data_IF_268129259788
#
_entry.id   IF_268129259788
#
_cell.length_a   1.000
_cell.length_b   1.000
_cell.length_c   1.000
_cell.angle_alpha   90.00
_cell.angle_beta   90.00
_cell.angle_gamma   90.00
#
_symmetry.space_group_name_H-M   'P 1'
#
loop_
_entity.id
_entity.type
_entity.pdbx_description
1 polymer ?
#
# COMPACT_ATOMS: atom_id res chain seq x y z
N UNK A 1 24.48 -1.55 -10.44
CA UNK A 1 23.33 -0.91 -11.03
C UNK A 1 23.22 0.57 -10.74
N UNK A 2 23.22 1.69 -11.49
CA UNK A 2 22.99 2.97 -11.38
C UNK A 2 21.49 2.83 -11.77
N UNK A 3 20.53 4.46 -11.39
CA UNK A 3 19.91 4.90 -11.47
C UNK A 3 19.07 4.75 -12.69
N UNK A 4 19.95 5.10 -13.68
CA UNK A 4 19.67 4.89 -15.16
C UNK A 4 19.46 3.42 -15.44
N UNK A 5 20.66 2.93 -15.10
CA UNK A 5 20.47 1.43 -15.36
C UNK A 5 19.54 0.91 -14.55
N UNK A 6 19.09 0.70 -13.70
CA UNK A 6 17.83 0.70 -13.20
C UNK A 6 16.49 0.72 -13.89
N UNK A 7 16.39 2.10 -14.67
CA UNK A 7 15.34 2.62 -14.87
C UNK A 7 14.93 1.99 -16.38
N UNK A 8 16.22 1.46 -17.30
CA UNK A 8 16.30 1.15 -18.63
C UNK A 8 15.66 -0.49 -18.35
N UNK A 9 16.26 -1.05 -17.60
CA UNK A 9 15.64 -2.63 -16.84
C UNK A 9 14.42 -2.21 -16.91
N UNK A 10 13.80 -1.22 -16.10
CA UNK A 10 11.96 -1.75 -16.08
C UNK A 10 11.62 -1.88 -17.20
N UNK A 11 12.02 -1.10 -17.97
CA UNK A 11 10.74 -1.41 -19.53
C UNK A 11 10.59 -2.96 -20.19
N UNK A 12 11.52 -3.58 -19.30
CA UNK A 12 11.43 -5.50 -19.54
C UNK A 12 9.90 -6.14 -18.60
N UNK A 13 9.98 -4.79 -17.24
CA UNK A 13 8.99 -5.35 -16.55
C UNK A 13 7.85 -5.08 -17.61
N UNK A 14 6.94 -6.50 -16.73
CA UNK A 14 5.44 -6.52 -17.80
C UNK A 14 4.48 -7.06 -16.49
N UNK A 15 3.52 -7.11 -16.51
CA UNK A 15 2.33 -7.57 -16.14
C UNK A 15 2.30 -9.26 -15.67
N UNK A 16 2.85 -10.01 -15.81
CA UNK A 16 3.33 -11.56 -16.07
C UNK A 16 4.21 -11.44 -14.34
N UNK A 17 3.75 -12.65 -13.29
CA UNK A 17 3.79 -12.98 -12.49
C UNK A 17 5.74 -13.48 -12.16
N UNK A 18 5.68 -14.09 -13.49
CA UNK A 18 7.53 -13.83 -13.76
C UNK A 18 8.32 -13.19 -13.94
N UNK A 19 8.21 -12.21 -14.63
CA UNK A 19 8.97 -11.08 -14.42
C UNK A 19 8.91 -10.19 -13.60
N UNK A 20 7.82 -10.01 -12.65
CA UNK A 20 7.62 -8.93 -11.13
C UNK A 20 8.57 -9.85 -10.58
N UNK A 21 8.79 -11.24 -9.90
CA UNK A 21 9.00 -11.84 -9.14
C UNK A 21 10.32 -12.14 -9.41
N UNK A 22 10.96 -11.79 -10.72
CA UNK A 22 12.38 -11.96 -11.57
C UNK A 22 12.62 -10.18 -10.97
N UNK A 23 12.22 -9.18 -10.85
CA UNK A 23 12.88 -8.32 -10.46
C UNK A 23 12.61 -7.94 -9.26
N UNK A 24 11.69 -8.64 -8.52
CA UNK A 24 11.61 -8.18 -7.37
C UNK A 24 13.12 -8.94 -6.43
N UNK A 25 13.35 -10.77 -6.63
CA UNK A 25 14.57 -10.99 -6.40
C UNK A 25 15.38 -10.50 -6.38
N UNK A 26 15.82 -9.80 -7.84
CA UNK A 26 17.01 -8.60 -8.09
C UNK A 26 17.12 -7.67 -7.34
N UNK A 27 15.77 -6.96 -6.79
CA UNK A 27 16.01 -5.98 -5.76
C UNK A 27 16.16 -6.17 -4.38
N UNK A 28 16.04 -7.51 -4.11
CA UNK A 28 15.89 -8.38 -2.97
C UNK A 28 17.55 -8.87 -2.71
N UNK A 29 18.15 -9.07 -3.98
CA UNK A 29 19.22 -9.46 -3.69
C UNK A 29 20.44 -8.61 -3.84
N UNK A 30 20.44 -7.17 -3.98
CA UNK A 30 20.86 -5.89 -3.51
C UNK A 30 20.12 -4.94 -3.34
N UNK A 31 20.04 -4.31 -2.07
CA UNK A 31 19.60 -3.79 -1.50
C UNK A 31 19.75 -2.14 -1.96
N UNK A 32 21.01 -1.91 -1.99
CA UNK A 32 20.99 -0.67 -2.52
C UNK A 32 20.30 -0.44 -4.01
N UNK A 33 19.78 -1.16 -4.37
CA UNK A 33 18.80 -0.86 -5.86
C UNK A 33 17.50 -0.33 -5.01
N UNK A 34 17.45 -0.83 -4.03
CA UNK A 34 15.75 -0.60 -3.40
C UNK A 34 16.17 0.72 -3.15
N UNK A 35 16.73 1.90 -2.39
CA UNK A 35 16.59 3.13 -2.61
C UNK A 35 16.27 4.37 -4.22
N UNK A 36 17.10 3.21 -4.95
CA UNK A 36 16.78 3.47 -6.21
C UNK A 36 15.10 3.65 -7.02
N UNK A 37 14.83 2.47 -7.14
CA UNK A 37 13.31 1.91 -6.93
C UNK A 37 12.74 2.61 -6.58
N UNK A 38 12.61 3.14 -5.24
CA UNK A 38 11.88 4.14 -4.56
C UNK A 38 12.22 5.55 -5.02
N UNK A 39 13.60 6.17 -5.65
CA UNK A 39 13.70 7.22 -6.74
C UNK A 39 12.80 7.35 -7.87
N UNK A 40 13.12 6.06 -8.57
CA UNK A 40 11.68 5.79 -10.08
C UNK A 40 10.63 5.65 -9.40
N UNK A 41 9.80 5.17 -8.27
CA UNK A 41 8.79 5.05 -8.13
C UNK A 41 8.00 6.42 -7.94
N UNK A 42 8.77 7.30 -7.19
CA UNK A 42 8.07 8.84 -6.91
C UNK A 42 8.35 9.58 -8.17
N UNK A 43 8.90 9.22 -9.29
CA UNK A 43 8.79 9.74 -10.10
C UNK A 43 7.43 10.36 -11.00
N UNK A 44 6.18 10.82 -10.25
CA UNK A 44 5.08 10.65 -10.25
C UNK A 44 4.61 10.65 -11.83
N UNK A 45 5.04 11.57 -12.61
CA UNK A 45 4.22 11.75 -13.97
C UNK A 45 5.10 11.08 -15.32
N UNK A 46 6.41 10.03 -14.68
CA UNK A 46 6.25 9.17 -15.43
C UNK A 46 6.00 7.95 -15.62
N UNK A 47 5.75 7.01 -16.51
CA UNK A 47 5.07 5.85 -16.79
C UNK A 47 5.49 4.84 -16.16
N UNK A 48 7.06 4.48 -15.92
CA UNK A 48 8.05 4.17 -15.37
C UNK A 48 7.71 3.67 -13.84
N UNK A 49 7.24 5.13 -13.46
CA UNK A 49 6.54 4.68 -11.81
C UNK A 49 5.87 3.27 -11.64
N UNK A 50 4.98 3.28 -12.09
CA UNK A 50 4.61 2.11 -12.10
C UNK A 50 4.98 1.21 -12.42
N UNK A 51 5.67 0.66 -13.05
CA UNK A 51 6.62 -0.53 -13.03
C UNK A 51 7.38 -0.94 -11.80
N UNK A 52 7.89 0.31 -11.48
CA UNK A 52 8.96 0.27 -10.14
C UNK A 52 7.87 0.09 -8.39
N UNK A 53 6.43 0.85 -8.95
CA UNK A 53 5.35 0.30 -8.14
C UNK A 53 5.34 -0.97 -7.92
N UNK A 54 5.29 -1.92 -9.67
CA UNK A 54 5.12 -3.22 -8.78
C UNK A 54 6.12 -3.65 -8.63
N UNK A 55 7.49 -3.64 -8.51
CA UNK A 55 8.45 -4.34 -8.31
C UNK A 55 8.32 -4.44 -6.70
N UNK A 56 7.97 -3.01 -6.42
CA UNK A 56 8.25 -3.03 -5.24
C UNK A 56 7.32 -3.43 -4.15
N UNK A 57 6.10 -3.19 -4.71
CA UNK A 57 5.06 -4.22 -3.69
C UNK A 57 5.61 -5.88 -4.52
N UNK A 58 5.83 -6.32 -5.29
CA UNK A 58 6.05 -7.62 -5.17
C UNK A 58 7.46 -7.98 -4.06
N UNK A 59 8.29 -7.35 -3.91
CA UNK A 59 9.06 -7.52 -3.18
C UNK A 59 8.62 -7.18 -1.47
N UNK A 60 7.73 -6.41 -1.38
CA UNK A 60 6.86 -6.38 0.02
C UNK A 60 5.94 -7.47 0.39
N UNK A 61 5.96 -8.73 -1.18
CA UNK A 61 4.81 -9.48 -0.67
C UNK A 61 6.00 -10.58 -0.35
N UNK A 62 6.77 -10.69 -1.13
CA UNK A 62 7.91 -11.82 -0.61
C UNK A 62 8.51 -11.40 0.87
N UNK A 63 9.31 -10.48 0.69
CA UNK A 63 9.65 -10.33 2.23
C UNK A 63 9.22 -8.79 2.84
N UNK A 64 8.13 -8.35 3.48
CA UNK A 64 8.09 -7.35 3.97
C UNK A 64 9.02 -6.52 4.92
N UNK A 65 10.06 -7.19 5.57
CA UNK A 65 10.78 -6.29 6.20
C UNK A 65 11.98 -5.84 5.56
N UNK A 66 12.13 -5.98 4.31
CA UNK A 66 13.21 -5.11 3.14
C UNK A 66 12.77 -3.60 3.02
N UNK A 67 11.60 -3.58 3.17
CA UNK A 67 10.91 -2.35 3.57
C UNK A 67 11.39 -1.14 4.66
N UNK A 68 12.21 -1.99 5.58
CA UNK A 68 11.81 -1.25 6.94
C UNK A 68 13.56 -0.72 6.67
N UNK A 69 14.55 -0.48 6.19
CA UNK A 69 15.10 0.97 5.73
C UNK A 69 14.77 2.04 5.24
N UNK A 70 13.92 1.54 4.56
CA UNK A 70 12.74 2.89 3.19
C UNK A 70 11.35 2.84 3.73
N UNK A 71 11.32 3.00 5.14
CA UNK A 71 9.80 3.17 5.64
C UNK A 71 9.46 4.81 6.02
N UNK A 72 10.48 5.15 6.53
CA UNK A 72 10.30 7.17 6.12
C UNK A 72 10.40 7.54 4.80
N UNK A 73 11.03 7.17 3.88
CA UNK A 73 11.59 7.50 2.06
C UNK A 73 9.91 7.66 1.74
N UNK A 74 9.30 6.21 1.84
CA UNK A 74 8.11 5.44 1.27
C UNK A 74 6.92 6.59 1.94
N UNK A 75 6.66 6.47 3.20
CA UNK A 75 5.41 6.63 3.99
C UNK A 75 5.32 8.48 3.73
N UNK A 76 6.90 9.40 3.28
CA UNK A 76 6.23 10.40 3.02
C UNK A 76 6.35 11.01 1.71
N UNK A 77 6.44 10.43 0.71
CA UNK A 77 6.21 10.46 -0.46
C UNK A 77 5.14 9.58 -1.15
N UNK A 78 4.53 8.73 -0.47
CA UNK A 78 3.63 7.92 -1.21
C UNK A 78 2.34 8.73 -1.84
N UNK A 79 1.68 9.79 -0.50
CA UNK A 79 0.61 10.74 -0.83
C UNK A 79 0.82 11.48 -2.80
N UNK A 80 2.03 11.62 -3.27
CA UNK A 80 2.84 12.09 -4.34
C UNK A 80 1.89 10.94 -5.90
N UNK A 81 1.91 10.16 -4.95
CA UNK A 81 1.51 8.89 -5.70
C UNK A 81 0.06 8.84 -6.64
N UNK A 82 -0.24 9.48 -8.06
CA UNK A 82 -1.34 9.44 -8.72
C UNK A 82 -1.59 8.38 -10.19
N UNK A 83 -0.73 7.80 -10.46
CA UNK A 83 -0.89 7.19 -11.43
C UNK A 83 -1.39 6.13 -11.21
N UNK A 84 -2.86 5.46 -11.36
CA UNK A 84 -3.68 4.69 -11.37
C UNK A 84 -2.81 3.25 -11.50
N UNK A 85 -2.11 3.04 -12.56
CA UNK A 85 -0.79 1.81 -12.26
C UNK A 85 0.21 1.64 -11.11
N UNK A 86 0.23 2.87 -10.66
CA UNK A 86 1.02 2.86 -9.02
C UNK A 86 0.61 3.63 -8.29
N UNK A 87 -0.77 3.45 -7.99
CA UNK A 87 -1.51 3.75 -6.95
C UNK A 87 -2.07 2.46 -6.28
N UNK A 88 -2.31 1.33 -7.01
CA UNK A 88 -2.97 0.47 -6.48
C UNK A 88 -1.27 -0.38 -6.13
N UNK A 89 -0.28 -1.22 -6.36
CA UNK A 89 0.66 -1.26 -5.69
C UNK A 89 0.99 -0.67 -4.54
N UNK A 90 0.96 0.87 -4.16
CA UNK A 90 1.42 1.49 -3.19
C UNK A 90 0.37 1.51 -1.79
N UNK A 91 -1.15 0.98 -2.27
CA UNK A 91 -2.30 0.77 -1.51
C UNK A 91 -2.02 -0.51 -0.80
N UNK A 92 -1.46 -1.53 -1.80
CA UNK A 92 -1.27 -2.85 -1.22
C UNK A 92 -0.28 -2.80 -0.34
N UNK A 93 0.93 -2.32 -0.80
CA UNK A 93 1.74 -1.83 0.64
C UNK A 93 1.58 -1.66 1.48
N UNK A 94 1.10 -0.14 1.56
CA UNK A 94 0.18 0.02 3.25
C UNK A 94 -0.52 -1.10 3.61
N UNK A 95 -1.15 -1.92 2.75
CA UNK A 95 -1.97 -3.15 3.90
C UNK A 95 -1.03 -4.25 4.44
N UNK A 96 -0.19 -4.36 3.41
CA UNK A 96 1.16 -5.47 3.46
C UNK A 96 1.61 -4.78 5.25
N UNK A 97 2.18 -3.36 5.27
CA UNK A 97 2.68 -2.98 6.58
C UNK A 97 1.37 -3.00 7.34
N UNK A 98 0.61 -2.85 7.95
CA UNK A 98 -0.11 -2.78 8.52
C UNK A 98 -1.09 -4.37 9.32
N UNK A 99 -0.78 -4.93 8.23
CA UNK A 99 -1.34 -6.38 8.61
C UNK A 99 -0.16 -7.12 9.16
N UNK A 100 1.81 -6.64 8.95
CA UNK A 100 2.52 -7.20 9.45
C UNK A 100 2.72 -6.80 11.06
N UNK A 101 1.91 -4.94 11.23
CA UNK A 101 2.34 -4.75 12.25
C UNK A 101 1.31 -5.75 13.05
N UNK A 102 0.18 -5.84 12.74
CA UNK A 102 -0.62 -6.61 13.89
C UNK A 102 -0.34 -8.01 13.83
N UNK A 103 0.51 -8.55 13.19
CA UNK A 103 0.73 -9.99 13.04
C UNK A 103 0.76 -10.50 14.07
N UNK A 104 0.05 -12.30 14.36
CA UNK A 104 0.02 -12.88 15.40
C UNK A 104 1.77 -13.38 15.75
N UNK A 105 2.30 -13.34 13.84
CA UNK A 105 3.92 -13.75 14.24
C UNK A 105 4.83 -12.77 14.85
N UNK A 106 5.64 -12.93 15.09
CA UNK A 106 6.55 -11.79 15.50
C UNK A 106 7.46 -11.30 14.33
N UNK A 107 7.51 -10.18 13.76
CA UNK A 107 8.67 -9.76 12.70
C UNK A 107 8.85 -7.74 13.16
N UNK A 108 9.69 -7.68 12.44
CA UNK A 108 10.70 -6.72 13.16
C UNK A 108 9.85 -4.97 12.35
N UNK A 109 8.99 -5.02 11.68
CA UNK A 109 8.08 -3.98 11.62
C UNK A 109 6.91 -3.63 12.48
N UNK A 110 6.72 -4.30 13.63
CA UNK A 110 6.16 -4.07 14.99
C UNK A 110 6.73 -3.39 16.01
N UNK A 111 8.37 -3.57 15.39
CA UNK A 111 9.62 -2.50 16.75
C UNK A 111 9.49 -1.63 16.00
N UNK A 112 9.46 -0.96 14.49
CA UNK A 112 10.26 -0.05 13.60
C UNK A 112 8.91 0.60 13.00
N UNK A 113 7.90 0.19 13.46
CA UNK A 113 6.59 1.39 12.98
C UNK A 113 6.15 2.51 13.72
N UNK A 114 6.61 3.48 13.71
CA UNK A 114 6.28 4.33 14.36
C UNK A 114 5.10 5.10 13.86
N UNK A 115 4.57 5.90 15.05
CA UNK A 115 3.30 6.79 15.05
C UNK A 115 3.63 7.61 13.60
N UNK A 116 4.48 8.33 13.45
CA UNK A 116 4.12 9.31 12.23
C UNK A 116 4.06 8.42 10.85
N UNK A 117 4.32 7.03 10.94
CA UNK A 117 4.51 6.16 9.81
C UNK A 117 3.07 5.66 9.52
N UNK A 118 2.33 5.15 11.05
CA UNK A 118 0.69 4.99 10.87
C UNK A 118 -0.03 6.22 10.65
N UNK A 119 0.27 7.51 10.91
CA UNK A 119 -0.60 8.66 10.35
C UNK A 119 -0.20 8.70 9.44
N UNK A 120 0.90 8.98 8.47
CA UNK A 120 0.66 9.17 7.04
C UNK A 120 0.13 7.90 6.64
N UNK A 121 -0.31 6.49 6.57
CA UNK A 121 -0.31 5.42 5.75
C UNK A 121 -2.34 5.61 5.70
N UNK A 122 -2.47 6.16 7.13
CA UNK A 122 -4.04 6.40 7.36
C UNK A 122 -4.86 7.82 6.27
N UNK A 123 -3.71 8.62 6.61
CA UNK A 123 -3.98 9.91 5.84
C UNK A 123 -4.52 9.59 4.06
N UNK A 124 -3.36 8.57 3.59
CA UNK A 124 -3.06 8.31 2.00
C UNK A 124 -4.50 7.40 1.80
N UNK A 125 -4.70 6.76 3.02
CA UNK A 125 -5.46 5.74 2.80
C UNK A 125 -7.31 6.24 2.65
N UNK A 126 -7.51 7.23 3.41
CA UNK A 126 -8.13 8.09 3.46
C UNK A 126 -8.54 8.64 1.91
N UNK A 127 -7.42 9.36 1.84
CA UNK A 127 -7.17 10.15 0.21
C UNK A 127 -8.03 9.44 -0.79
N UNK A 128 -7.93 7.99 -0.89
CA UNK A 128 -7.78 7.17 -1.70
C UNK A 128 -9.33 6.28 -1.64
N UNK A 129 -9.88 6.49 -0.43
CA UNK A 129 -11.16 6.51 -0.23
C UNK A 129 -12.09 7.74 -0.66
N UNK A 130 -11.71 8.73 -0.56
CA UNK A 130 -12.46 9.98 -0.71
C UNK A 130 -12.29 10.09 -2.34
N UNK A 131 -11.19 10.45 -2.56
CA UNK A 131 -10.91 10.93 -4.40
C UNK A 131 -11.63 9.43 -5.27
N UNK A 132 -11.57 9.84 -6.50
CA UNK A 132 -11.92 9.08 -7.66
C UNK A 132 -11.00 8.13 -8.02
N UNK A 133 -10.65 7.07 -7.12
CA UNK A 133 -9.65 6.27 -7.17
C UNK A 133 -10.02 4.90 -8.12
N UNK A 134 -9.69 3.99 -8.21
CA UNK A 134 -10.46 2.64 -8.73
C UNK A 134 -10.34 1.82 -7.47
N UNK A 135 -11.27 0.72 -7.48
CA UNK A 135 -12.09 -0.02 -6.73
C UNK A 135 -10.54 -0.60 -5.82
N UNK A 136 -9.84 -0.94 -6.54
CA UNK A 136 -8.89 -1.97 -5.72
C UNK A 136 -7.93 -0.93 -4.96
N UNK A 137 -7.36 0.21 -5.16
CA UNK A 137 -6.44 1.28 -4.27
C UNK A 137 -7.45 1.28 -2.89
N UNK A 138 -9.13 1.28 -3.23
CA UNK A 138 -10.13 1.48 -2.08
C UNK A 138 -10.44 0.32 -1.39
N UNK A 139 -10.32 -0.73 -1.98
CA UNK A 139 -9.84 -2.12 -1.03
C UNK A 139 -9.19 -2.53 -0.23
N UNK A 140 -7.84 -2.36 -0.61
CA UNK A 140 -6.85 -2.20 -0.02
C UNK A 140 -6.66 -0.88 1.47
N UNK A 141 -7.50 0.16 0.95
CA UNK A 141 -7.75 1.11 1.94
C UNK A 141 -8.42 0.79 2.63
N UNK A 142 -9.38 0.18 2.58
CA UNK A 142 -10.24 -0.27 3.94
C UNK A 142 -10.12 -1.31 4.81
N UNK A 143 -9.11 -1.93 4.25
CA UNK A 143 -8.52 -3.50 4.70
C UNK A 143 -7.60 -2.61 6.09
N UNK A 144 -6.48 -1.73 5.46
CA UNK A 144 -5.98 -0.70 6.63
C UNK A 144 -6.44 -0.16 7.10
N UNK A 145 -7.26 0.94 7.05
CA UNK A 145 -8.23 1.46 8.01
C UNK A 145 -8.96 0.87 8.90
N UNK A 146 -9.27 -0.66 8.28
CA UNK A 146 -9.68 -1.11 9.60
C UNK A 146 -8.94 -1.77 10.46
N UNK A 147 -7.93 -2.49 10.22
CA UNK A 147 -6.61 -2.85 11.16
C UNK A 147 -6.27 -1.26 11.87
N UNK A 148 -5.84 -0.39 11.41
CA UNK A 148 -5.40 0.64 12.35
C UNK A 148 -6.67 1.75 13.15
N UNK A 149 -7.93 0.85 13.11
CA UNK A 149 -8.77 1.80 13.45
C UNK A 149 -9.52 1.05 14.92
N UNK A 150 -8.55 -0.55 14.92
CA UNK A 150 -8.13 -1.03 16.59
C UNK A 150 -7.42 -0.44 17.43
N UNK A 151 -6.32 0.64 16.70
CA UNK A 151 -5.47 1.48 17.79
C UNK A 151 -5.98 2.98 17.72
N UNK A 152 -7.10 3.55 16.81
CA UNK A 152 -6.93 5.00 16.73
C UNK A 152 -8.72 5.28 16.90
N UNK A 153 -9.09 5.21 17.69
CA UNK A 153 -10.34 5.03 17.84
C UNK A 153 -11.27 6.37 16.70
N UNK A 154 -11.09 7.02 16.31
CA UNK A 154 -11.34 7.92 14.98
C UNK A 154 -11.84 7.10 13.97
N UNK A 155 -10.82 6.20 13.78
CA UNK A 155 -10.70 6.12 12.05
C UNK A 155 -12.33 5.29 11.71
N UNK A 156 -12.62 4.03 12.57
CA UNK A 156 -13.78 3.64 12.39
C UNK A 156 -15.30 4.69 12.44
N UNK A 157 -15.39 5.26 13.07
CA UNK A 157 -16.85 6.40 12.52
C UNK A 157 -16.34 6.91 11.26
N UNK A 158 -15.32 7.46 10.95
CA UNK A 158 -14.73 7.83 9.83
C UNK A 158 -15.40 7.13 8.32
N UNK A 159 -14.26 6.00 8.58
CA UNK A 159 -14.90 4.69 7.57
C UNK A 159 -16.22 4.63 7.55
N UNK A 160 -16.89 4.66 8.35
CA UNK A 160 -18.63 3.92 8.39
C UNK A 160 -19.35 5.06 7.75
N UNK A 161 -18.92 6.28 7.61
CA UNK A 161 -19.28 7.70 7.14
C UNK A 161 -19.27 7.55 5.75
N UNK A 162 -17.97 7.55 5.34
CA UNK A 162 -17.67 7.12 3.54
C UNK A 162 -18.07 5.71 3.29
N UNK A 163 -17.96 4.89 3.79
CA UNK A 163 -18.64 3.21 3.38
C UNK A 163 -20.26 3.29 3.27
N UNK A 164 -20.74 4.29 3.61
CA UNK A 164 -22.49 4.11 3.86
C UNK A 164 -22.70 5.58 2.87
N UNK A 165 -21.96 6.43 2.73
CA UNK A 165 -21.98 7.65 1.57
C UNK A 165 -22.00 7.00 0.24
N UNK A 166 -20.81 6.70 0.37
CA UNK A 166 -20.49 5.92 -1.12
C UNK A 166 -21.65 5.01 -1.47
N UNK A 167 -21.92 4.19 -0.68
CA UNK A 167 -22.46 2.87 -0.69
C UNK A 167 -23.33 2.48 -2.27
N UNK A 168 -24.25 3.43 -2.40
CA UNK A 168 -25.36 3.66 -3.84
C UNK A 168 -24.37 3.31 -4.66
N UNK A 169 -23.56 3.82 -4.85
CA UNK A 169 -23.06 4.78 -6.47
C UNK A 169 -21.74 4.07 -6.55
N UNK A 170 -21.30 2.99 -5.68
CA UNK A 170 -19.95 2.47 -6.07
C UNK A 170 -19.99 1.12 -6.72
N UNK A 171 -18.52 0.68 -7.23
CA UNK A 171 -19.42 -0.94 -8.10
C UNK A 171 -19.38 -2.05 -7.37
N UNK A 172 -19.97 -3.16 -7.58
CA UNK A 172 -20.44 -4.37 -6.65
C UNK A 172 -19.42 -5.28 -5.67
N UNK A 173 -17.69 -4.55 -6.83
CA UNK A 173 -16.21 -5.12 -6.10
C UNK A 173 -16.41 -4.57 -4.94
N UNK A 174 -16.56 -2.98 -4.49
CA UNK A 174 -16.78 -2.06 -3.72
C UNK A 174 -17.56 -2.32 -2.62
N UNK A 175 -18.98 -2.71 -3.08
CA UNK A 175 -20.05 -2.75 -2.15
C UNK A 175 -19.71 -4.34 -1.11
N UNK A 176 -19.32 -4.95 -2.21
CA UNK A 176 -19.25 -6.48 -1.38
C UNK A 176 -18.08 -6.14 -0.11
N UNK A 177 -16.61 -5.51 -0.23
CA UNK A 177 -15.84 -5.41 0.41
C UNK A 177 -15.96 -4.14 1.93
N UNK A 178 -17.10 -3.57 1.54
CA UNK A 178 -17.66 -2.69 2.17
C UNK A 178 -18.41 -3.30 2.92
N UNK A 179 -19.57 -4.01 2.69
CA UNK A 179 -20.32 -5.19 3.73
C UNK A 179 -19.16 -5.80 4.83
N UNK A 180 -18.54 -6.06 4.12
CA UNK A 180 -17.24 -7.31 4.88
C UNK A 180 -16.84 -6.04 6.32
N UNK A 181 -15.91 -5.29 5.55
CA UNK A 181 -15.51 -4.11 6.61
C UNK A 181 -16.51 -3.99 7.54
N UNK A 182 -17.88 -3.08 7.34
CA UNK A 182 -18.62 -2.85 8.44
C UNK A 182 -18.78 -4.24 9.30
N UNK A 183 -19.75 -5.55 8.74
CA UNK A 183 -19.65 -6.90 9.58
C UNK A 183 -18.66 -7.09 10.67
N UNK A 184 -17.32 -6.68 10.38
CA UNK A 184 -16.08 -6.78 11.11
C UNK A 184 -16.13 -5.28 12.12
N UNK A 185 -16.40 -4.06 11.65
CA UNK A 185 -16.18 -2.90 12.69
C UNK A 185 -17.56 -3.75 13.78
N UNK A 186 -18.75 -3.73 13.61
CA UNK A 186 -20.39 -3.98 14.20
C UNK A 186 -19.49 -5.70 15.26
N UNK A 187 -19.07 -6.21 15.06
CA UNK A 187 -18.39 -7.13 15.87
C UNK A 187 -17.47 -7.00 16.74
N UNK A 188 -16.85 -6.15 16.40
CA UNK A 188 -15.37 -5.91 17.33
C UNK A 188 -15.99 -4.84 18.06
N UNK A 189 -17.01 -3.91 18.21
CA UNK A 189 -17.37 -2.96 18.91
C UNK A 189 -18.73 -3.16 19.58
N UNK A 190 -19.08 -4.69 20.20
CA UNK A 190 -19.72 -5.35 20.61
C UNK A 190 -19.22 -6.56 21.66
N UNK A 191 -18.20 -6.23 22.11
CA UNK A 191 -16.94 -6.71 23.17
C UNK A 191 -16.82 -5.91 24.09
#
# INVERSE_FOLDING_TARGET
MTTEQLYNELNYVNHSREKRTYYANLVIGNPDLISKLLEILFKVNDKISARAAWVFEFMCTDNIETIIPHLDKFTEQMHKVHLDSAVRPVAKVCELIAKAYTSKTENKIKEVLTPIHKERIIEACFDYMINDEKVAPKAYSMSTLFIFGKEYDWIYPELITILERDFSEQSAAFKARARQILKKINKNGKR
#
